data_IF_060574737365
#
_entry.id   IF_060574737365
#
_cell.length_a   1.000
_cell.length_b   1.000
_cell.length_c   1.000
_cell.angle_alpha   90.00
_cell.angle_beta   90.00
_cell.angle_gamma   90.00
#
_symmetry.space_group_name_H-M   'P 1'
#
loop_
_entity.id
_entity.type
_entity.pdbx_description
1 polymer ?
#
# COMPACT_ATOMS: atom_id res chain seq x y z
N UNK A 1 18.55 -22.59 40.97
CA UNK A 1 18.38 -23.22 40.22
C UNK A 1 19.40 -24.06 40.43
N UNK A 2 19.03 -25.50 39.77
CA UNK A 2 19.99 -26.54 39.51
C UNK A 2 20.22 -27.10 38.33
N UNK A 3 21.11 -27.54 38.71
CA UNK A 3 21.77 -28.12 37.50
C UNK A 3 22.75 -27.33 36.23
N UNK A 4 23.01 -27.81 35.11
CA UNK A 4 23.45 -26.45 34.01
C UNK A 4 22.65 -26.10 33.12
N UNK A 5 21.87 -24.97 32.97
CA UNK A 5 21.20 -24.20 32.15
C UNK A 5 21.77 -22.56 32.16
N UNK A 6 20.76 -22.30 30.86
CA UNK A 6 21.26 -20.66 30.93
C UNK A 6 20.65 -20.19 31.57
N UNK A 7 21.39 -18.63 32.26
CA UNK A 7 20.62 -17.77 33.11
C UNK A 7 19.41 -17.31 32.49
N UNK A 8 18.24 -17.39 33.83
CA UNK A 8 16.95 -17.13 33.22
C UNK A 8 16.65 -15.53 33.26
N UNK A 9 16.16 -15.04 32.18
CA UNK A 9 16.38 -13.48 31.85
C UNK A 9 14.71 -13.27 32.05
N UNK A 10 14.27 -14.04 33.11
CA UNK A 10 12.38 -13.23 33.51
C UNK A 10 12.26 -12.24 34.55
N UNK A 11 11.47 -11.41 33.34
CA UNK A 11 11.18 -9.91 33.51
C UNK A 11 9.90 -9.82 34.73
N UNK A 12 9.38 -11.13 35.62
CA UNK A 12 8.04 -11.16 35.87
C UNK A 12 8.14 -10.68 37.59
N UNK A 13 9.38 -9.89 37.86
CA UNK A 13 9.51 -9.37 39.14
C UNK A 13 8.50 -8.26 39.70
N UNK A 14 8.09 -7.52 38.61
CA UNK A 14 6.75 -6.27 38.69
C UNK A 14 5.72 -6.78 39.16
N UNK A 15 5.07 -6.64 40.46
CA UNK A 15 3.48 -6.63 40.96
C UNK A 15 2.41 -6.28 40.01
N UNK A 16 2.77 -5.35 39.04
CA UNK A 16 2.16 -4.11 38.16
C UNK A 16 1.98 -5.00 36.65
N UNK A 17 2.26 -6.04 36.80
CA UNK A 17 2.13 -6.59 35.22
C UNK A 17 0.90 -7.31 35.58
N UNK A 18 0.74 -7.01 34.00
CA UNK A 18 -0.65 -7.16 33.36
C UNK A 18 -0.75 -7.86 32.04
N UNK A 19 -1.14 -8.82 32.19
CA UNK A 19 -1.60 -10.15 31.60
C UNK A 19 -3.15 -10.46 30.99
N UNK A 20 -2.91 -9.93 29.21
CA UNK A 20 -3.91 -9.83 28.49
C UNK A 20 -4.16 -10.52 27.96
N UNK A 21 -5.30 -11.76 27.91
CA UNK A 21 -5.54 -12.75 27.30
C UNK A 21 -6.39 -12.49 26.17
N UNK A 22 -6.83 -13.26 25.26
CA UNK A 22 -6.94 -13.13 23.64
C UNK A 22 -8.27 -14.16 23.66
N UNK A 23 -9.51 -13.59 24.91
CA UNK A 23 -10.84 -14.91 24.77
C UNK A 23 -11.96 -15.05 23.45
N UNK A 24 -12.21 -14.59 23.20
CA UNK A 24 -12.95 -14.12 22.16
C UNK A 24 -12.44 -13.57 20.57
N UNK A 25 -11.15 -14.25 19.65
CA UNK A 25 -10.72 -13.80 18.66
C UNK A 25 -11.64 -13.94 17.29
N UNK A 26 -12.70 -14.75 17.28
CA UNK A 26 -14.02 -14.77 16.14
C UNK A 26 -14.86 -14.08 16.18
N UNK A 27 -15.26 -13.30 17.67
CA UNK A 27 -16.02 -12.13 17.82
C UNK A 27 -15.56 -10.83 16.69
N UNK A 28 -14.19 -10.83 17.11
CA UNK A 28 -13.25 -9.74 16.91
C UNK A 28 -13.46 -9.25 15.12
N UNK A 29 -13.30 -10.80 14.54
CA UNK A 29 -13.19 -10.75 13.36
C UNK A 29 -13.96 -10.65 12.60
N UNK A 30 -15.30 -10.87 13.15
CA UNK A 30 -16.95 -10.80 12.75
C UNK A 30 -17.20 -9.28 12.65
N UNK A 31 -17.01 -8.84 13.87
CA UNK A 31 -17.15 -7.35 14.27
C UNK A 31 -16.36 -6.46 12.85
N UNK A 32 -15.02 -6.80 12.90
CA UNK A 32 -14.52 -6.03 12.02
C UNK A 32 -15.01 -6.37 10.39
N UNK A 33 -15.65 -7.49 10.04
CA UNK A 33 -15.75 -7.87 8.60
C UNK A 33 -17.00 -7.02 8.38
N UNK A 34 -18.39 -7.46 9.77
CA UNK A 34 -19.40 -6.25 9.17
C UNK A 34 -19.36 -4.70 9.23
N UNK A 35 -18.31 -4.01 10.31
CA UNK A 35 -17.40 -2.81 9.98
C UNK A 35 -17.43 -2.51 8.42
N UNK A 36 -16.36 -3.68 7.60
CA UNK A 36 -15.92 -3.30 6.53
C UNK A 36 -17.38 -3.23 5.42
N UNK A 37 -18.21 -4.25 5.68
CA UNK A 37 -19.32 -4.29 5.36
C UNK A 37 -20.32 -2.97 5.05
N UNK A 38 -20.75 -2.68 6.08
CA UNK A 38 -21.33 -1.67 6.39
C UNK A 38 -20.31 -0.49 5.24
N UNK A 39 -19.36 -0.11 6.00
CA UNK A 39 -18.97 1.32 5.16
C UNK A 39 -18.81 1.09 3.66
N UNK A 40 -18.51 0.07 2.57
CA UNK A 40 -18.52 -0.85 2.04
C UNK A 40 -19.78 -0.22 0.87
N UNK A 41 -21.00 -0.77 1.93
CA UNK A 41 -22.67 -0.52 1.79
C UNK A 41 -22.83 1.12 1.35
N UNK A 42 -22.33 2.17 2.64
CA UNK A 42 -22.09 2.86 2.97
C UNK A 42 -21.32 4.12 1.40
N UNK A 43 -20.07 3.81 0.56
CA UNK A 43 -19.80 4.18 -0.28
C UNK A 43 -19.58 3.58 -1.86
N UNK A 44 -20.96 2.66 -1.74
CA UNK A 44 -21.40 2.41 -2.91
C UNK A 44 -21.16 3.15 -3.89
N UNK A 45 -20.76 3.37 -5.11
CA UNK A 45 -20.19 2.14 -6.30
C UNK A 45 -18.43 2.66 -5.70
N UNK A 46 -18.13 3.42 -5.22
CA UNK A 46 -16.66 3.46 -4.92
C UNK A 46 -15.86 2.70 -4.07
N UNK A 47 -14.74 2.45 -4.77
CA UNK A 47 -13.67 1.43 -3.87
C UNK A 47 -13.49 2.14 -2.28
N UNK A 48 -13.01 0.58 -1.52
CA UNK A 48 -12.99 1.10 -0.28
C UNK A 48 -11.57 1.70 0.13
N UNK A 49 -10.42 1.33 -0.72
CA UNK A 49 -9.01 1.66 -0.68
C UNK A 49 -8.99 2.66 -1.47
N UNK A 50 -7.71 3.45 -0.94
CA UNK A 50 -7.13 4.56 -1.81
C UNK A 50 -6.06 4.06 -3.00
N UNK A 51 -5.53 4.28 -4.03
CA UNK A 51 -4.22 4.61 -5.09
C UNK A 51 -3.37 4.76 -4.08
N UNK A 52 -2.47 4.01 -4.12
CA UNK A 52 -0.77 4.33 -3.48
C UNK A 52 0.39 4.09 -4.25
N UNK A 53 1.08 5.02 -4.33
CA UNK A 53 2.50 5.16 -5.11
C UNK A 53 3.20 3.73 -4.51
N UNK A 54 4.38 3.45 -5.79
CA UNK A 54 5.04 2.60 -5.41
C UNK A 54 6.14 3.24 -4.93
N UNK A 55 7.04 2.73 -3.76
CA UNK A 55 8.26 3.77 -3.33
C UNK A 55 9.62 2.29 -2.75
N UNK A 56 10.59 2.68 -2.39
CA UNK A 56 11.42 2.18 -2.56
C UNK A 56 11.49 1.98 -0.42
N UNK A 57 12.32 0.96 0.17
CA UNK A 57 12.80 0.52 1.57
C UNK A 57 13.78 1.67 1.96
N UNK A 58 13.96 2.10 3.26
CA UNK A 58 14.89 3.52 3.25
C UNK A 58 16.15 2.61 3.51
N UNK A 59 16.79 1.40 4.37
CA UNK A 59 17.66 1.10 4.77
C UNK A 59 18.46 0.15 3.87
N UNK A 60 19.72 -0.39 4.07
CA UNK A 60 20.76 -0.89 2.82
C UNK A 60 19.90 -2.56 3.43
N UNK A 61 19.60 -2.80 4.17
CA UNK A 61 18.75 -4.31 4.31
C UNK A 61 17.82 -4.21 3.07
N UNK A 62 17.01 -3.12 2.73
CA UNK A 62 15.60 -3.12 1.86
C UNK A 62 15.25 -2.17 1.11
N UNK A 63 16.80 -1.78 0.65
CA UNK A 63 16.37 -0.58 -0.41
C UNK A 63 16.35 -1.59 -2.13
N UNK A 64 16.59 -2.69 -1.78
CA UNK A 64 16.27 -3.56 -2.84
C UNK A 64 14.60 -4.10 -3.15
N UNK A 65 14.11 -3.66 -2.08
CA UNK A 65 12.84 -4.03 -2.08
C UNK A 65 11.77 -2.61 -2.43
N UNK A 66 10.54 -2.68 -2.84
CA UNK A 66 9.58 -1.72 -3.31
C UNK A 66 8.64 -2.49 -2.66
N UNK A 67 7.80 -0.96 -2.05
CA UNK A 67 6.54 -1.30 -1.36
C UNK A 67 5.40 -0.17 -1.71
N UNK A 68 4.10 -0.52 -1.06
CA UNK A 68 3.20 0.62 -1.41
C UNK A 68 3.84 1.24 -0.48
N UNK A 69 3.45 2.68 -0.52
CA UNK A 69 3.51 4.16 0.03
C UNK A 69 2.53 4.83 0.86
N UNK A 70 2.48 6.19 1.94
CA UNK A 70 1.41 6.37 2.30
C UNK A 70 0.53 7.14 1.47
N UNK A 71 1.46 8.15 0.36
CA UNK A 71 0.70 8.68 -0.65
C UNK A 71 1.59 9.38 -1.73
N UNK A 72 1.05 9.88 -2.94
CA UNK A 72 1.55 10.71 -3.84
C UNK A 72 1.97 12.09 -3.08
N UNK A 73 3.27 12.07 -4.03
CA UNK A 73 3.46 13.98 -3.53
C UNK A 73 2.67 15.10 -4.80
N UNK A 74 2.88 16.12 -4.17
CA UNK A 74 1.71 17.06 -5.27
C UNK A 74 2.78 17.09 -6.63
N UNK A 75 4.04 17.40 -6.77
CA UNK A 75 4.59 17.18 -7.83
C UNK A 75 4.41 15.83 -8.60
N UNK A 76 4.16 15.03 -7.95
CA UNK A 76 3.62 13.32 -9.04
C UNK A 76 2.02 14.14 -9.78
N UNK A 77 1.35 14.76 -8.56
CA UNK A 77 -0.10 14.67 -9.28
C UNK A 77 -0.16 15.49 -10.59
N UNK A 78 0.75 16.66 -10.25
CA UNK A 78 0.68 18.08 -11.48
C UNK A 78 1.34 17.36 -12.15
N UNK A 79 2.02 16.88 -12.40
CA UNK A 79 2.89 16.14 -13.69
C UNK A 79 1.96 15.01 -14.06
N UNK A 80 1.06 14.35 -13.84
CA UNK A 80 -0.17 13.55 -13.93
C UNK A 80 -1.49 14.67 -14.64
N UNK A 81 -1.30 15.74 -14.31
CA UNK A 81 -2.54 16.50 -15.32
C UNK A 81 -3.34 17.06 -13.79
N UNK A 82 -3.15 16.77 -12.32
CA UNK A 82 -4.21 16.60 -11.31
C UNK A 82 -3.71 17.86 -10.52
N UNK A 83 -4.41 18.21 -10.13
CA UNK A 83 -4.21 19.13 -8.55
C UNK A 83 -4.04 17.97 -7.66
N UNK A 84 -3.77 17.98 -6.64
CA UNK A 84 -3.45 17.74 -5.16
C UNK A 84 -4.78 17.36 -4.43
N UNK A 85 -5.86 18.66 -4.25
CA UNK A 85 -6.97 18.48 -3.91
C UNK A 85 -7.67 17.98 -4.66
N UNK A 86 -7.90 17.84 -5.89
CA UNK A 86 -8.62 16.86 -7.08
C UNK A 86 -8.35 15.22 -6.68
N UNK A 87 -7.35 15.17 -6.68
CA UNK A 87 -6.78 13.66 -6.77
C UNK A 87 -7.02 13.33 -5.37
N UNK A 88 -7.07 13.64 -3.92
CA UNK A 88 -7.66 13.69 -3.25
C UNK A 88 -9.34 13.06 -3.03
N UNK A 89 -10.28 13.70 -3.96
CA UNK A 89 -11.74 13.73 -4.23
C UNK A 89 -12.16 12.25 -4.82
N UNK A 90 -10.88 12.23 -5.94
CA UNK A 90 -10.63 10.87 -7.15
C UNK A 90 -10.29 9.88 -6.37
N UNK A 91 -9.72 9.82 -5.40
CA UNK A 91 -9.55 8.20 -4.38
C UNK A 91 -8.37 8.11 -3.95
N UNK A 92 -7.54 8.66 -4.58
CA UNK A 92 -5.83 8.67 -4.82
C UNK A 92 -5.60 9.25 -3.26
N UNK A 93 -4.40 8.93 -2.61
CA UNK A 93 -3.69 9.22 -1.42
C UNK A 93 -2.64 9.78 -1.77
N UNK A 94 -2.65 11.27 -0.91
CA UNK A 94 -1.46 12.35 -1.15
C UNK A 94 -0.93 12.58 -0.02
N UNK A 95 0.53 12.71 0.34
CA UNK A 95 1.38 12.96 0.78
C UNK A 95 2.57 14.41 0.77
N UNK A 96 1.87 15.18 1.40
CA UNK A 96 2.69 16.33 0.96
C UNK A 96 4.00 16.66 1.90
N UNK A 97 4.37 16.00 2.94
CA UNK A 97 5.71 15.70 3.04
C UNK A 97 6.67 15.12 2.53
N UNK A 98 6.77 13.76 2.25
CA UNK A 98 7.39 12.78 1.01
C UNK A 98 8.01 14.06 0.20
N UNK A 99 9.08 14.33 -0.22
CA UNK A 99 10.22 14.51 -1.20
C UNK A 99 10.25 14.04 -2.27
N UNK A 100 10.48 13.86 -3.86
CA UNK A 100 11.14 13.50 -4.28
C UNK A 100 12.62 13.50 -5.41
N UNK A 101 13.28 12.18 -5.29
CA UNK A 101 14.98 12.26 -4.90
C UNK A 101 15.32 11.55 -6.32
N UNK A 102 14.38 10.94 -6.78
CA UNK A 102 14.49 10.00 -8.24
C UNK A 102 13.79 10.21 -9.12
N UNK A 103 14.03 10.58 -10.99
CA UNK A 103 13.25 10.63 -11.62
C UNK A 103 12.67 9.52 -12.14
N UNK A 104 13.36 8.60 -12.15
CA UNK A 104 12.80 7.25 -12.35
C UNK A 104 11.13 7.00 -11.47
N UNK A 105 11.49 7.03 -10.37
CA UNK A 105 10.12 6.76 -9.37
C UNK A 105 9.31 8.25 -9.69
N UNK A 106 9.79 9.05 -10.40
CA UNK A 106 8.68 10.12 -10.08
C UNK A 106 7.92 9.69 -10.83
N UNK A 107 8.07 9.17 -12.37
CA UNK A 107 7.70 8.75 -13.51
C UNK A 107 7.14 7.72 -13.71
N UNK A 108 7.54 6.80 -12.88
CA UNK A 108 6.78 5.57 -12.53
C UNK A 108 5.21 5.44 -11.70
N UNK A 109 5.31 6.53 -10.99
CA UNK A 109 4.25 7.04 -10.11
C UNK A 109 3.30 7.99 -10.64
N UNK A 110 4.00 8.65 -11.72
CA UNK A 110 3.12 9.66 -12.54
C UNK A 110 1.97 8.89 -13.72
N UNK A 111 2.72 7.51 -14.52
CA UNK A 111 2.42 6.32 -14.96
C UNK A 111 1.45 5.44 -14.48
N UNK A 112 1.24 5.49 -12.99
CA UNK A 112 0.31 4.79 -12.18
C UNK A 112 -0.50 5.39 -11.86
N UNK A 113 -0.58 6.49 -11.89
CA UNK A 113 -1.60 7.54 -11.69
C UNK A 113 -2.88 7.60 -12.76
N UNK A 114 -1.78 8.02 -14.33
CA UNK A 114 -2.41 8.16 -15.65
C UNK A 114 -3.46 6.31 -15.48
N UNK A 115 -2.58 5.38 -15.34
CA UNK A 115 -3.18 4.04 -15.66
C UNK A 115 -4.41 4.16 -14.63
N UNK A 116 -4.57 4.93 -13.82
CA UNK A 116 -6.09 4.55 -12.64
C UNK A 116 -6.84 5.36 -12.92
N UNK A 117 -6.40 6.69 -13.93
CA UNK A 117 -7.44 7.61 -14.08
C UNK A 117 -8.16 7.22 -15.18
N UNK A 118 -7.24 6.02 -16.03
CA UNK A 118 -7.98 5.73 -17.84
C UNK A 118 -8.76 4.45 -16.82
N UNK A 119 -8.99 4.05 -15.98
CA UNK A 119 -10.01 3.00 -15.41
C UNK A 119 -11.10 3.04 -14.36
N UNK A 120 -11.11 4.53 -14.11
CA UNK A 120 -12.44 5.38 -13.12
C UNK A 120 -13.39 5.41 -14.14
N UNK A 121 -14.57 5.94 -13.81
CA UNK A 121 -15.70 6.27 -14.22
C UNK A 121 -15.88 7.23 -13.39
N UNK A 122 -16.38 8.46 -13.90
CA UNK A 122 -17.00 9.18 -12.78
C UNK A 122 -18.57 9.82 -13.17
N UNK A 123 -19.42 9.72 -12.39
CA UNK A 123 -20.71 10.15 -12.48
C UNK A 123 -21.30 11.77 -11.71
N UNK A 124 -22.00 12.20 -12.51
CA UNK A 124 -22.46 13.51 -11.83
C UNK A 124 -23.19 13.72 -10.83
N UNK A 125 -24.13 12.12 -10.28
CA UNK A 125 -24.74 12.24 -9.03
C UNK A 125 -24.57 11.01 -8.33
N UNK A 126 -24.83 10.70 -6.62
CA UNK A 126 -24.41 9.67 -5.85
C UNK A 126 -25.91 8.58 -6.21
N UNK A 127 -27.16 9.24 -6.73
CA UNK A 127 -28.08 8.56 -7.77
C UNK A 127 -27.90 7.91 -8.57
N UNK A 128 -27.87 8.20 -9.53
CA UNK A 128 -26.96 7.72 -10.59
C UNK A 128 -25.67 6.71 -10.96
N UNK A 129 -24.96 6.70 -9.67
CA UNK A 129 -23.73 5.98 -9.33
C UNK A 129 -24.52 4.92 -8.78
N UNK A 130 -25.76 4.78 -8.42
CA UNK A 130 -26.13 3.69 -7.65
C UNK A 130 -27.17 2.93 -8.38
N UNK A 131 -27.75 3.66 -9.36
CA UNK A 131 -28.33 2.85 -10.23
C UNK A 131 -27.84 1.83 -11.44
N UNK A 132 -26.46 2.65 -11.81
CA UNK A 132 -25.42 2.16 -12.81
C UNK A 132 -25.16 0.69 -12.23
N UNK A 133 -25.17 0.57 -10.85
CA UNK A 133 -24.76 -0.54 -9.96
C UNK A 133 -23.16 -1.35 -10.24
N UNK A 134 -22.25 -0.79 -10.51
CA UNK A 134 -21.46 -0.89 -11.03
C UNK A 134 -20.53 -1.35 -9.73
N UNK A 135 -19.99 -2.43 -10.20
CA UNK A 135 -19.40 -3.56 -9.00
C UNK A 135 -17.87 -2.96 -8.31
N UNK A 136 -17.79 -2.70 -7.04
CA UNK A 136 -16.53 -1.82 -6.35
C UNK A 136 -15.58 -2.78 -6.23
N UNK A 137 -14.65 -2.18 -6.71
CA UNK A 137 -13.22 -2.86 -6.36
C UNK A 137 -12.57 -3.01 -4.51
N UNK A 138 -12.63 -4.11 -4.93
CA UNK A 138 -12.52 -4.97 -3.06
C UNK A 138 -11.02 -4.92 -2.36
N UNK A 139 -10.34 -5.02 -3.55
CA UNK A 139 -8.50 -5.28 -3.19
C UNK A 139 -8.11 -4.33 -2.96
N UNK A 140 -6.35 -4.18 -2.92
CA UNK A 140 -5.82 -3.41 -2.94
C UNK A 140 -6.22 -2.87 -4.32
N UNK A 141 -5.94 -1.35 -4.86
CA UNK A 141 -5.63 -0.85 -6.03
C UNK A 141 -4.20 -1.35 -6.80
N UNK A 142 -4.40 -1.47 -7.94
CA UNK A 142 -3.39 -2.02 -8.30
C UNK A 142 -1.88 -2.40 -7.41
N UNK A 143 -2.12 -3.72 -7.11
CA UNK A 143 -1.06 -4.16 -5.69
C UNK A 143 0.45 -4.08 -6.37
N UNK A 144 1.34 -3.73 -5.79
CA UNK A 144 2.95 -3.75 -5.86
C UNK A 144 3.08 -5.87 -6.10
N UNK A 145 3.21 -6.32 -7.06
CA UNK A 145 3.93 -7.49 -7.66
C UNK A 145 5.04 -7.78 -7.34
N UNK A 146 5.96 -8.51 -6.56
CA UNK A 146 7.44 -8.79 -6.59
C UNK A 146 7.60 -9.23 -7.81
N UNK A 147 8.76 -8.24 -8.43
CA UNK A 147 9.38 -8.93 -10.06
C UNK A 147 10.23 -10.24 -9.18
N UNK A 148 10.09 -11.49 -10.46
CA UNK A 148 10.84 -12.74 -9.84
C UNK A 148 12.46 -11.98 -10.65
N UNK A 149 13.06 -12.46 -9.91
CA UNK A 149 14.73 -12.17 -9.93
C UNK A 149 14.90 -13.45 -11.39
N UNK A 150 15.42 -12.67 -12.81
CA UNK A 150 15.29 -13.30 -13.83
C UNK A 150 17.19 -13.61 -14.47
N UNK A 151 17.61 -14.43 -14.11
CA UNK A 151 19.40 -14.71 -14.51
C UNK A 151 19.09 -14.50 -15.77
N UNK A 152 20.01 -13.74 -16.02
CA UNK A 152 20.58 -13.16 -17.87
C UNK A 152 21.29 -14.20 -18.22
N UNK A 153 21.73 -14.61 -19.08
CA UNK A 153 23.01 -15.12 -19.70
C UNK A 153 23.95 -14.00 -20.30
N UNK A 154 25.12 -14.53 -20.69
CA UNK A 154 26.01 -13.80 -21.06
C UNK A 154 26.96 -14.26 -21.92
N UNK A 155 27.37 -14.05 -23.31
CA UNK A 155 28.43 -15.20 -24.07
C UNK A 155 29.93 -14.71 -23.32
N UNK A 156 29.93 -15.74 -23.92
CA UNK A 156 32.18 -15.53 -23.28
C UNK A 156 32.75 -14.64 -24.13
N UNK A 157 32.96 -14.07 -25.18
CA UNK A 157 33.20 -13.65 -25.85
C UNK A 157 32.85 -11.69 -24.98
N UNK A 158 31.92 -11.36 -25.06
CA UNK A 158 31.31 -10.96 -24.01
C UNK A 158 31.40 -10.38 -22.53
N UNK A 159 32.15 -11.20 -21.95
CA UNK A 159 32.44 -11.21 -20.70
C UNK A 159 33.65 -10.25 -20.79
N UNK A 160 34.25 -10.39 -21.63
CA UNK A 160 35.73 -9.43 -21.18
C UNK A 160 35.36 -7.33 -21.51
N UNK A 161 34.18 -7.61 -21.99
CA UNK A 161 33.74 -6.19 -22.07
C UNK A 161 32.51 -5.75 -21.39
N UNK A 162 32.53 -6.61 -20.16
CA UNK A 162 31.26 -6.13 -19.14
C UNK A 162 31.90 -5.72 -18.02
N UNK A 163 30.76 -4.13 -18.02
CA UNK A 163 30.71 -3.48 -16.73
C UNK A 163 29.83 -3.79 -15.43
#
# INVERSE_FOLDING_TARGET
MKGNHVLPNNHFRKTSLKIKVHHDPETKLRVMEEKKIRKAKSMFPIPLKKLRPVIRCPSIKYNRNERLGRGFTAAECEKAGLDYRHARRLGIAVDLRRRDTNLEALEKNVDRIKTYLSKITIYESVKEAKEKGAKPYAKKIMPFVKPKVVVGSISRDEVASYE
#
